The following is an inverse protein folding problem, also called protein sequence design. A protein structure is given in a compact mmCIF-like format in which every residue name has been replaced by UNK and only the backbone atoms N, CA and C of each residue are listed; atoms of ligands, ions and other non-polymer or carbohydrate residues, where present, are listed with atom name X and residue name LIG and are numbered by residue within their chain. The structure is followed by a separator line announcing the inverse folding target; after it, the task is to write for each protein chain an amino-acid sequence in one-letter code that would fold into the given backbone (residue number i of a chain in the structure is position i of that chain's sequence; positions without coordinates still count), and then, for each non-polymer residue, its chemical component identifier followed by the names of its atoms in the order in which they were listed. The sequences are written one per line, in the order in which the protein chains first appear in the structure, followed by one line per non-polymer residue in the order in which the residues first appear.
data_IF_378164064219
#
_entry.id   IF_378164064219
#
_cell.length_a   1.000
_cell.length_b   1.000
_cell.length_c   1.000
_cell.angle_alpha   90.00
_cell.angle_beta   90.00
_cell.angle_gamma   90.00
#
_symmetry.space_group_name_H-M   'P 1'
#
loop_
_entity.id
_entity.type
_entity.pdbx_description
1 polymer ?
#
# COMPACT_ATOMS: atom_id res chain seq x y z
N UNK A 1 -11.18 6.87 -6.60
CA UNK A 1 -12.39 8.17 -5.96
C UNK A 1 -13.62 7.77 -5.28
N UNK A 2 -13.94 6.55 -4.85
CA UNK A 2 -15.07 6.54 -4.23
C UNK A 2 -14.85 6.45 -2.93
N UNK A 3 -13.60 5.72 -2.53
CA UNK A 3 -13.23 5.15 -1.07
C UNK A 3 -12.86 6.36 -0.12
N UNK A 4 -12.23 7.54 -0.63
CA UNK A 4 -11.82 9.31 -0.33
C UNK A 4 -13.18 10.04 -0.47
N UNK A 5 -14.42 9.83 -1.06
CA UNK A 5 -15.16 10.49 -0.67
C UNK A 5 -16.65 9.75 0.20
N UNK A 6 -16.50 8.79 0.65
CA UNK A 6 -16.85 8.13 1.66
C UNK A 6 -16.78 8.35 3.10
N UNK A 7 -14.91 8.47 3.22
CA UNK A 7 -14.55 8.92 4.29
C UNK A 7 -14.98 10.62 4.38
N UNK A 8 -14.95 11.46 3.84
CA UNK A 8 -15.38 12.58 3.79
C UNK A 8 -16.74 12.45 4.28
N UNK A 9 -17.71 12.14 3.51
CA UNK A 9 -19.08 11.66 3.65
C UNK A 9 -19.33 11.26 5.30
N UNK A 10 -18.84 10.33 5.43
CA UNK A 10 -18.50 9.54 6.96
C UNK A 10 -18.43 11.04 7.83
N UNK A 11 -17.15 11.76 8.22
CA UNK A 11 -16.58 12.65 8.62
C UNK A 11 -17.59 13.95 8.92
N UNK A 12 -18.21 14.34 7.55
CA UNK A 12 -19.47 15.27 7.19
C UNK A 12 -20.69 14.79 6.77
N UNK A 13 -21.69 14.42 7.66
CA UNK A 13 -22.64 14.20 6.06
C UNK A 13 -23.25 14.99 5.62
N UNK A 14 -23.55 16.34 6.58
CA UNK A 14 -24.17 17.03 5.41
C UNK A 14 -23.27 17.80 4.36
N UNK A 15 -22.04 17.61 4.17
CA UNK A 15 -21.95 17.75 2.76
C UNK A 15 -22.57 17.59 1.81
N UNK A 16 -22.52 18.75 0.78
CA UNK A 16 -23.14 18.99 -0.88
C UNK A 16 -22.06 18.26 -1.96
N UNK A 17 -22.65 17.66 -2.98
CA UNK A 17 -21.57 16.57 -3.43
C UNK A 17 -20.54 17.93 -4.49
N UNK A 18 -21.31 18.74 -4.79
CA UNK A 18 -20.67 19.89 -5.76
C UNK A 18 -19.48 20.83 -4.36
N UNK A 19 -19.81 20.45 -3.08
CA UNK A 19 -18.49 20.90 -2.06
C UNK A 19 -17.16 19.71 -1.80
N UNK A 20 -18.03 18.69 -2.17
CA UNK A 20 -17.56 17.26 -1.55
C UNK A 20 -15.92 17.25 -2.65
N UNK A 21 -16.87 17.50 -3.89
CA UNK A 21 -15.92 17.51 -5.44
C UNK A 21 -15.10 18.57 -5.31
N UNK A 22 -15.53 20.02 -4.96
CA UNK A 22 -14.38 20.76 -5.09
C UNK A 22 -13.22 20.92 -4.02
N UNK A 23 -13.57 20.26 -2.59
CA UNK A 23 -12.69 20.01 -1.60
C UNK A 23 -11.78 18.97 -2.59
N UNK A 24 -12.13 17.73 -2.64
CA UNK A 24 -11.09 16.39 -3.05
C UNK A 24 -9.87 17.23 -4.72
N UNK A 25 -11.02 18.19 -5.43
CA UNK A 25 -9.81 18.64 -5.95
C UNK A 25 -9.00 19.76 -5.67
N UNK A 26 -9.28 20.83 -4.39
CA UNK A 26 -8.36 21.69 -3.87
C UNK A 26 -7.31 20.84 -3.09
N UNK A 27 -7.42 19.89 -2.94
CA UNK A 27 -6.42 19.19 -1.89
C UNK A 27 -5.90 18.02 -2.95
N UNK A 28 -6.08 17.75 -4.30
CA UNK A 28 -5.85 17.15 -4.94
C UNK A 28 -3.76 17.70 -5.39
N UNK A 29 -3.15 16.34 -5.17
CA UNK A 29 -1.75 16.62 -5.79
C UNK A 29 -1.47 16.99 -7.41
N UNK A 30 -0.94 17.85 -7.70
CA UNK A 30 -1.08 17.91 -8.96
C UNK A 30 0.25 16.68 -9.41
N UNK A 31 0.51 15.97 -10.66
CA UNK A 31 1.22 14.89 -10.86
C UNK A 31 1.77 15.37 -12.68
N UNK A 32 1.27 16.22 -12.79
CA UNK A 32 0.62 16.47 -14.95
C UNK A 32 1.52 18.02 -14.56
N UNK A 33 1.25 18.58 -15.78
CA UNK A 33 1.26 20.20 -16.30
C UNK A 33 0.50 20.75 -15.50
N UNK A 34 1.01 21.92 -14.72
CA UNK A 34 0.28 22.50 -13.84
C UNK A 34 -1.44 23.08 -14.08
N UNK A 35 -2.25 22.36 -13.07
CA UNK A 35 -3.64 22.72 -12.76
C UNK A 35 -4.22 21.24 -13.85
N UNK A 36 -5.07 21.82 -14.15
CA UNK A 36 -6.20 20.61 -14.41
C UNK A 36 -5.59 19.84 -16.43
N UNK A 37 -5.18 18.50 -16.27
CA UNK A 37 -4.84 17.92 -17.29
C UNK A 37 -5.70 16.78 -17.50
N UNK A 38 -5.50 16.20 -18.69
CA UNK A 38 -6.23 15.06 -19.56
C UNK A 38 -6.13 13.33 -18.66
N UNK A 39 -4.88 13.52 -18.24
CA UNK A 39 -4.35 11.88 -18.20
C UNK A 39 -4.50 11.73 -16.41
N UNK A 40 -4.26 12.92 -15.97
CA UNK A 40 -4.16 13.09 -14.30
C UNK A 40 -5.56 13.57 -13.65
N UNK A 41 -6.24 14.25 -14.53
CA UNK A 41 -7.49 15.32 -14.24
C UNK A 41 -6.51 16.44 -13.02
N UNK A 42 -7.34 16.99 -12.22
CA UNK A 42 -6.96 17.26 -10.83
C UNK A 42 -5.72 17.18 -10.44
N UNK A 43 -5.43 15.84 -10.50
CA UNK A 43 -4.23 15.15 -9.87
C UNK A 43 -5.00 14.31 -8.57
N UNK A 44 -3.68 13.98 -7.92
CA UNK A 44 -3.63 12.42 -6.98
C UNK A 44 -4.61 12.97 -5.86
N UNK A 45 -5.55 12.17 -5.20
CA UNK A 45 -6.54 12.56 -4.17
C UNK A 45 -6.02 12.62 -3.00
N UNK A 46 -6.06 12.81 -1.89
CA UNK A 46 -5.35 12.69 -0.80
C UNK A 46 -6.73 12.60 0.33
N UNK A 47 -5.96 11.18 1.10
CA UNK A 47 -7.22 10.98 1.71
C UNK A 47 -6.93 11.89 3.39
N UNK A 48 -8.66 12.22 3.42
CA UNK A 48 -8.64 12.89 4.66
C UNK A 48 -7.40 12.00 6.06
N UNK A 49 -7.12 13.04 7.14
CA UNK A 49 -6.04 12.61 8.01
C UNK A 49 -7.24 11.43 9.22
N UNK A 50 -8.05 11.01 8.86
CA UNK A 50 -8.97 10.00 9.78
C UNK A 50 -8.79 8.60 9.02
N UNK A 51 -8.05 8.92 7.70
CA UNK A 51 -7.99 7.56 7.33
C UNK A 51 -6.39 6.73 7.46
N UNK A 52 -5.52 7.06 8.67
CA UNK A 52 -4.41 6.25 9.22
C UNK A 52 -5.38 5.29 10.44
N UNK A 53 -5.54 3.88 9.47
CA UNK A 53 -5.54 3.00 10.48
C UNK A 53 -4.22 2.49 10.89
N UNK A 54 -4.75 1.93 11.21
CA UNK A 54 -3.20 1.49 12.93
C UNK A 54 -2.12 0.83 11.58
N UNK A 55 -1.06 1.54 10.88
CA UNK A 55 -0.51 1.21 10.16
C UNK A 55 0.24 -0.20 11.10
N UNK A 56 -0.08 -1.09 10.18
CA UNK A 56 0.79 -2.50 10.68
C UNK A 56 2.29 -2.01 10.26
N UNK A 57 2.99 -1.47 11.27
CA UNK A 57 4.29 -1.62 11.48
C UNK A 57 4.64 -2.97 11.21
N UNK A 58 4.57 -4.02 10.02
CA UNK A 58 5.55 -5.34 10.04
C UNK A 58 6.41 -4.82 9.66
N UNK A 59 8.01 -5.55 9.83
CA UNK A 59 8.54 -5.47 9.23
C UNK A 59 8.84 -5.37 7.66
N UNK A 60 8.41 -3.93 6.85
CA UNK A 60 8.68 -4.28 5.42
C UNK A 60 10.29 -4.87 5.09
N UNK A 61 10.34 -6.28 5.05
CA UNK A 61 11.54 -6.62 4.08
C UNK A 61 11.00 -6.48 2.75
N UNK A 62 11.20 -4.85 2.03
CA UNK A 62 11.54 -4.95 0.70
C UNK A 62 12.23 -5.34 0.38
N UNK A 63 12.84 -6.33 -0.32
CA UNK A 63 14.31 -7.26 -0.82
C UNK A 63 15.15 -6.64 -1.38
N UNK A 64 16.41 -6.71 -0.52
CA UNK A 64 17.33 -6.52 -1.64
C UNK A 64 17.70 -8.11 -2.35
N UNK A 65 17.51 -7.74 -3.41
CA UNK A 65 18.08 -9.06 -4.78
C UNK A 65 19.05 -9.84 -4.05
N UNK A 66 18.78 -11.36 -3.81
CA UNK A 66 19.72 -12.13 -3.98
C UNK A 66 18.43 -13.34 -3.85
N UNK A 67 18.48 -13.34 -5.38
CA UNK A 67 17.52 -14.96 -5.21
C UNK A 67 18.72 -16.33 -5.06
N UNK A 68 18.71 -17.15 -4.59
CA UNK A 68 19.73 -18.11 -4.18
C UNK A 68 19.06 -19.19 -3.10
N UNK A 69 17.56 -19.32 -3.04
CA UNK A 69 17.26 -20.40 -1.71
C UNK A 69 15.65 -21.14 -1.83
N UNK A 70 16.33 -21.09 -3.44
CA UNK A 70 15.12 -22.34 -4.42
C UNK A 70 16.55 -23.76 -4.82
N UNK A 71 17.16 -23.93 -3.95
CA UNK A 71 17.24 -25.54 -4.04
C UNK A 71 16.59 -26.79 -3.86
N UNK A 72 15.96 -27.61 -4.70
CA UNK A 72 15.10 -28.41 -3.66
C UNK A 72 16.10 -29.31 -2.73
N UNK A 73 15.28 -30.39 -2.17
CA UNK A 73 15.71 -31.00 -1.32
C UNK A 73 16.89 -32.66 -2.03
N UNK A 74 18.10 -32.07 -1.46
CA UNK A 74 19.05 -32.63 -2.19
C UNK A 74 19.07 -33.97 -1.29
N UNK A 75 18.48 -35.17 -1.89
CA UNK A 75 18.98 -36.47 -2.35
C UNK A 75 20.56 -37.10 -2.37
N UNK A 76 20.99 -36.51 -1.35
CA UNK A 76 23.02 -37.12 -1.17
C UNK A 76 23.49 -37.68 -0.24
N UNK A 77 23.63 -38.47 0.59
CA UNK A 77 24.80 -38.54 1.59
C UNK A 77 25.39 -37.62 2.61
N UNK A 78 25.45 -38.05 3.65
CA UNK A 78 26.03 -38.13 5.22
C UNK A 78 26.16 -38.80 6.36
N UNK A 79 26.93 -39.31 6.24
CA UNK A 79 26.84 -40.72 7.49
C UNK A 79 26.59 -39.95 8.39
N UNK A 80 25.55 -40.68 9.20
CA UNK A 80 25.17 -40.57 10.77
C UNK A 80 25.50 -41.52 10.97
N UNK A 81 26.76 -41.88 12.43
CA UNK A 81 27.38 -41.86 12.91
C UNK A 81 26.30 -42.20 14.12
N UNK A 82 25.17 -43.53 13.98
CA UNK A 82 24.67 -43.52 15.22
C UNK A 82 25.50 -44.90 16.08
N UNK A 83 26.00 -44.55 17.09
CA UNK A 83 27.01 -45.61 18.18
C UNK A 83 25.42 -46.55 18.16
N UNK A 84 26.17 -47.80 18.61
CA UNK A 84 25.34 -49.07 18.86
C UNK A 84 25.60 -49.23 19.94
N UNK A 85 25.39 -48.78 20.94
CA UNK A 85 25.67 -49.59 22.17
C UNK A 85 25.07 -50.67 22.75
N UNK A 86 26.20 -52.03 22.57
CA UNK A 86 26.22 -53.23 23.72
C UNK A 86 27.21 -54.01 23.21
#
# INVERSE_FOLDING_TARGET
MTAAAALWLRAEPALSAADLARRLTERAEDLGEPGRDEVFGAGLLQAPPSCTGPGRVGPQNGGSATGADQAGPDLAGGEINRAIAE
#
